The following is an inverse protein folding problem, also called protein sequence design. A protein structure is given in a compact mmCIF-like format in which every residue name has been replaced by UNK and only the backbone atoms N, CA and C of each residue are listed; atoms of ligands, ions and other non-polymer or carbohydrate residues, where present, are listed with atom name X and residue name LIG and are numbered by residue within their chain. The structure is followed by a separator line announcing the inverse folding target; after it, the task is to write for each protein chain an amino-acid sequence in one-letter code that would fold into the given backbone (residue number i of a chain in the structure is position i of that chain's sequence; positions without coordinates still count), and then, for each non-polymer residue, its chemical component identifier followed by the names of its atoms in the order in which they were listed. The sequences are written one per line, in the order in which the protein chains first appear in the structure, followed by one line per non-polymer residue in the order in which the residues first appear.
data_IF_343979327662
#
_entry.id   IF_343979327662
#
_cell.length_a   1.000
_cell.length_b   1.000
_cell.length_c   1.000
_cell.angle_alpha   90.00
_cell.angle_beta   90.00
_cell.angle_gamma   90.00
#
_symmetry.space_group_name_H-M   'P 1'
#
loop_
_entity.id
_entity.type
_entity.pdbx_description
1 polymer ?
#
# COMPACT_ATOMS: atom_id res chain seq x y z
N UNK A 1 79.19 17.04 42.78
CA UNK A 1 78.19 15.55 42.53
C UNK A 1 77.38 15.70 41.08
N UNK A 2 77.69 15.09 39.96
CA UNK A 2 77.15 13.74 38.88
C UNK A 2 75.79 13.84 39.55
N UNK A 3 74.51 13.34 38.27
CA UNK A 3 75.27 13.10 36.72
C UNK A 3 73.66 13.63 35.88
N UNK A 4 74.20 14.00 34.84
CA UNK A 4 73.71 13.33 33.38
C UNK A 4 72.04 13.52 33.70
N UNK A 5 71.54 13.50 32.71
CA UNK A 5 71.06 14.37 31.07
C UNK A 5 69.91 14.18 30.59
N UNK A 6 69.34 14.88 29.65
CA UNK A 6 69.56 15.93 28.75
C UNK A 6 68.22 16.55 28.12
N UNK A 7 68.23 17.54 27.80
CA UNK A 7 68.09 18.11 26.56
C UNK A 7 66.84 17.65 25.95
N UNK A 8 66.28 18.66 24.99
CA UNK A 8 66.23 20.27 24.56
C UNK A 8 64.83 20.69 24.80
N UNK A 9 64.79 22.03 25.26
CA UNK A 9 63.75 23.13 24.83
C UNK A 9 63.57 23.48 22.72
N UNK A 10 62.52 23.01 22.61
CA UNK A 10 61.89 24.36 21.99
C UNK A 10 60.18 24.33 21.53
N UNK A 11 60.04 25.58 22.10
CA UNK A 11 58.74 26.09 20.76
C UNK A 11 57.14 25.36 20.64
N UNK A 12 56.56 25.44 21.26
CA UNK A 12 54.95 25.64 20.50
C UNK A 12 53.43 26.26 21.54
N UNK A 13 53.66 27.45 20.03
CA UNK A 13 52.87 28.50 20.19
C UNK A 13 51.32 27.88 20.37
N UNK A 14 50.08 28.50 20.96
CA UNK A 14 48.81 28.89 20.58
C UNK A 14 48.08 27.85 20.67
N UNK A 15 46.99 27.23 21.65
CA UNK A 15 45.96 26.54 21.30
C UNK A 15 45.14 27.40 21.22
N UNK A 16 44.47 26.91 20.36
CA UNK A 16 42.84 27.47 19.42
C UNK A 16 41.89 26.36 19.39
N UNK A 17 40.78 26.25 20.34
CA UNK A 17 39.91 25.32 20.21
C UNK A 17 39.61 24.62 18.99
N UNK A 18 39.69 22.81 18.89
CA UNK A 18 39.54 22.10 17.40
C UNK A 18 37.78 22.07 17.80
N UNK A 19 36.94 22.47 16.86
CA UNK A 19 35.29 22.00 17.14
C UNK A 19 35.19 21.04 16.48
N UNK A 20 35.38 19.57 17.56
CA UNK A 20 34.66 18.45 17.31
C UNK A 20 34.00 18.15 16.88
N UNK A 21 33.82 18.18 14.73
CA UNK A 21 32.80 17.66 13.70
C UNK A 21 32.61 16.04 14.32
N UNK A 22 31.23 16.22 14.31
CA UNK A 22 30.21 14.69 14.84
C UNK A 22 31.20 13.52 13.86
N UNK A 23 31.74 12.49 14.53
CA UNK A 23 31.96 11.43 13.73
C UNK A 23 30.85 10.76 13.62
N UNK A 24 30.27 10.50 12.48
CA UNK A 24 28.64 10.23 11.77
C UNK A 24 29.33 8.95 10.89
N UNK A 25 29.45 7.49 11.54
CA UNK A 25 29.30 6.85 10.65
C UNK A 25 29.70 6.29 9.13
N UNK A 26 30.69 6.42 9.11
CA UNK A 26 31.42 6.26 7.53
C UNK A 26 31.37 4.88 7.43
N UNK A 27 30.95 3.40 7.87
CA UNK A 27 31.29 2.30 8.22
C UNK A 27 30.06 1.21 7.29
N UNK A 28 29.08 1.66 7.27
CA UNK A 28 27.93 0.84 7.12
C UNK A 28 27.14 1.49 6.39
N UNK A 29 27.07 1.92 5.14
CA UNK A 29 26.94 2.09 3.82
C UNK A 29 27.84 2.63 2.92
N UNK A 30 28.46 1.19 1.99
CA UNK A 30 28.89 1.38 0.80
C UNK A 30 27.68 2.25 -0.38
N UNK A 31 27.39 3.54 0.00
CA UNK A 31 26.52 4.49 -1.20
C UNK A 31 27.82 4.73 -2.38
N UNK A 32 26.65 5.21 -2.90
CA UNK A 32 27.60 6.16 -4.28
C UNK A 32 28.79 6.16 -4.33
N UNK A 33 29.47 6.83 -3.20
CA UNK A 33 30.70 7.50 -3.32
C UNK A 33 31.95 6.18 -2.92
N UNK A 34 31.07 5.36 -2.20
CA UNK A 34 32.24 4.04 -1.56
C UNK A 34 32.67 3.08 -3.11
N UNK A 35 31.39 3.19 -4.19
CA UNK A 35 31.25 2.63 -5.22
C UNK A 35 32.23 3.38 -6.04
N UNK A 36 32.43 4.31 -6.51
CA UNK A 36 32.27 5.05 -7.39
C UNK A 36 34.21 5.02 -7.02
N UNK A 37 34.84 4.94 -5.38
CA UNK A 37 35.99 4.98 -5.14
C UNK A 37 36.59 3.62 -5.58
N UNK A 38 35.73 2.93 -5.71
CA UNK A 38 36.52 1.16 -5.79
C UNK A 38 36.31 0.95 -6.91
N UNK A 39 35.65 1.63 -8.45
CA UNK A 39 35.33 1.67 -9.38
C UNK A 39 37.41 2.50 -10.24
N UNK A 40 36.94 3.51 -9.45
CA UNK A 40 38.30 4.56 -9.63
C UNK A 40 39.41 3.78 -9.28
N UNK A 41 39.96 2.99 -7.99
CA UNK A 41 41.15 2.44 -7.75
C UNK A 41 41.15 1.10 -8.33
N UNK A 42 40.23 0.64 -9.36
CA UNK A 42 39.99 -0.68 -9.96
C UNK A 42 40.71 -0.14 -11.60
N UNK A 43 40.11 1.04 -12.16
CA UNK A 43 40.62 1.81 -13.15
C UNK A 43 42.08 2.39 -13.48
N UNK A 44 42.44 2.77 -11.86
CA UNK A 44 44.10 2.95 -11.87
C UNK A 44 43.98 4.61 -12.12
N UNK A 45 43.24 5.48 -11.83
CA UNK A 45 42.34 6.83 -12.23
C UNK A 45 42.70 7.51 -11.12
N UNK A 46 43.17 8.64 -11.12
CA UNK A 46 43.78 9.41 -9.98
C UNK A 46 42.52 10.35 -10.12
N UNK A 47 41.78 10.84 -8.54
CA UNK A 47 40.80 11.93 -8.29
C UNK A 47 41.17 12.91 -9.62
N UNK A 48 41.91 14.00 -9.55
CA UNK A 48 42.23 14.77 -10.07
C UNK A 48 41.74 14.88 -11.69
N UNK A 49 41.91 13.62 -12.26
CA UNK A 49 41.65 13.38 -13.43
C UNK A 49 40.25 13.03 -13.79
N UNK A 50 39.09 12.67 -12.85
CA UNK A 50 37.80 12.17 -12.65
C UNK A 50 37.56 14.01 -12.39
N UNK A 51 37.96 14.52 -11.59
CA UNK A 51 37.36 15.69 -11.53
C UNK A 51 37.42 17.04 -12.92
N UNK A 52 38.25 16.57 -13.27
CA UNK A 52 38.48 17.54 -14.78
C UNK A 52 37.75 16.80 -15.64
N UNK A 53 37.39 15.77 -15.92
CA UNK A 53 36.51 15.06 -17.12
C UNK A 53 35.19 15.45 -16.31
N UNK A 54 34.97 15.64 -14.76
CA UNK A 54 33.22 16.43 -14.87
C UNK A 54 33.11 17.57 -14.67
N UNK A 55 34.57 18.32 -15.07
CA UNK A 55 33.92 20.12 -15.18
C UNK A 55 33.74 20.45 -13.67
N UNK A 56 34.53 19.91 -12.26
CA UNK A 56 34.46 20.07 -11.11
C UNK A 56 35.69 20.05 -10.45
N UNK A 57 35.45 20.72 -9.12
CA UNK A 57 36.59 21.11 -8.51
C UNK A 57 37.52 19.50 -8.12
N UNK A 58 38.65 19.17 -7.24
CA UNK A 58 39.33 18.02 -7.06
C UNK A 58 38.69 17.85 -5.94
N UNK A 59 38.40 19.27 -4.99
CA UNK A 59 37.96 18.81 -3.45
C UNK A 59 36.40 19.02 -3.41
N UNK A 60 35.87 19.25 -4.79
CA UNK A 60 34.18 18.51 -4.91
C UNK A 60 34.24 17.26 -5.02
N UNK A 61 34.73 16.51 -6.19
CA UNK A 61 35.12 15.12 -6.10
C UNK A 61 35.53 14.44 -5.31
N UNK A 62 36.54 15.14 -3.88
CA UNK A 62 37.05 14.19 -2.82
C UNK A 62 35.70 13.69 -2.01
N UNK A 63 34.89 15.13 -1.85
CA UNK A 63 34.00 14.98 -0.93
C UNK A 63 32.63 14.37 -1.56
N UNK A 64 32.46 13.69 -2.64
CA UNK A 64 31.52 12.79 -3.30
C UNK A 64 32.02 11.65 -3.32
N UNK A 65 33.15 11.49 -3.11
CA UNK A 65 33.60 10.02 -2.69
C UNK A 65 33.54 9.89 -1.02
N UNK A 66 33.57 10.44 -0.72
CA UNK A 66 33.24 10.71 1.05
C UNK A 66 31.61 10.38 1.26
N UNK A 67 31.01 10.74 0.44
CA UNK A 67 29.53 10.80 0.47
C UNK A 67 28.62 11.49 0.38
N UNK A 68 29.41 12.41 -0.44
CA UNK A 68 28.48 14.06 -1.04
C UNK A 68 27.55 13.01 -2.36
N UNK A 69 26.57 13.33 -2.35
CA UNK A 69 24.95 12.79 -3.32
C UNK A 69 25.52 14.22 -4.09
N UNK A 70 26.34 13.53 -5.36
CA UNK A 70 26.27 14.99 -6.68
C UNK A 70 25.20 14.24 -7.41
N UNK A 71 24.67 15.03 -8.53
CA UNK A 71 23.56 15.05 -9.68
C UNK A 71 24.66 15.40 -11.02
N UNK A 72 25.12 13.62 -11.83
CA UNK A 72 25.95 13.98 -12.73
C UNK A 72 24.89 14.03 -14.07
N UNK A 73 24.85 14.83 -14.58
CA UNK A 73 24.19 15.20 -16.23
C UNK A 73 24.64 14.09 -16.93
N UNK A 74 23.95 13.65 -18.31
CA UNK A 74 24.40 12.10 -19.10
C UNK A 74 25.85 12.37 -19.81
N UNK A 75 26.48 13.51 -20.14
CA UNK A 75 27.77 13.47 -20.81
C UNK A 75 28.91 13.29 -19.46
N UNK A 76 28.45 13.43 -18.33
CA UNK A 76 29.31 13.04 -16.75
C UNK A 76 29.28 12.49 -16.44
N UNK A 77 28.36 11.35 -17.19
CA UNK A 77 28.36 9.96 -16.84
C UNK A 77 28.87 9.09 -17.77
N UNK A 78 28.72 9.64 -18.82
CA UNK A 78 29.33 8.88 -20.14
C UNK A 78 31.33 9.45 -19.91
N UNK A 79 31.47 10.62 -19.48
CA UNK A 79 32.69 10.24 -19.22
C UNK A 79 33.61 9.98 -18.04
N UNK A 80 32.66 9.48 -16.71
CA UNK A 80 32.62 8.58 -15.60
C UNK A 80 32.66 7.39 -16.14
N UNK A 81 32.42 6.69 -17.28
CA UNK A 81 32.12 5.53 -17.53
C UNK A 81 32.67 4.75 -18.68
N UNK A 82 33.55 5.98 -19.18
CA UNK A 82 35.07 5.72 -20.54
C UNK A 82 35.90 5.86 -19.18
N UNK A 83 36.39 6.49 -18.87
CA UNK A 83 37.74 6.85 -17.95
C UNK A 83 37.80 5.73 -16.85
N UNK A 84 36.50 5.14 -16.44
CA UNK A 84 36.90 4.34 -14.85
C UNK A 84 36.54 2.79 -16.03
N UNK A 85 36.43 2.53 -17.46
CA UNK A 85 36.34 1.35 -18.26
C UNK A 85 35.42 0.73 -17.85
N UNK A 86 34.34 1.11 -17.39
CA UNK A 86 32.85 0.47 -17.00
C UNK A 86 32.47 -0.58 -17.98
N UNK A 87 31.96 -1.96 -17.38
CA UNK A 87 31.27 -2.90 -17.90
C UNK A 87 29.88 -2.24 -18.20
N UNK A 88 29.11 -3.39 -18.96
CA UNK A 88 27.57 -2.82 -19.09
C UNK A 88 26.76 -2.72 -18.23
N UNK A 89 27.05 -3.57 -17.18
CA UNK A 89 26.48 -3.77 -16.17
C UNK A 89 26.64 -2.48 -14.86
N UNK A 90 28.11 -2.16 -14.62
CA UNK A 90 28.80 -1.06 -13.91
C UNK A 90 28.13 -0.06 -14.76
N UNK A 91 28.19 0.65 -16.38
CA UNK A 91 27.88 1.46 -16.69
C UNK A 91 25.81 1.47 -16.25
N UNK A 92 25.78 0.72 -16.29
CA UNK A 92 23.73 0.65 -15.85
C UNK A 92 23.37 1.06 -14.30
N UNK A 93 24.95 0.50 -13.64
CA UNK A 93 25.00 0.83 -11.69
C UNK A 93 25.48 2.39 -11.48
N UNK A 94 26.10 2.70 -12.26
CA UNK A 94 26.57 4.57 -12.41
C UNK A 94 25.21 5.21 -12.60
N UNK A 95 24.40 4.82 -14.01
CA UNK A 95 23.38 5.99 -14.05
C UNK A 95 22.12 4.88 -13.09
N UNK A 96 21.95 3.98 -12.71
CA UNK A 96 21.14 3.72 -11.41
C UNK A 96 21.76 4.65 -10.06
N UNK A 97 22.43 4.72 -10.00
CA UNK A 97 23.18 5.34 -8.80
C UNK A 97 22.94 7.17 -8.93
N UNK A 98 23.46 7.85 -10.00
CA UNK A 98 22.87 8.74 -10.90
C UNK A 98 21.46 9.28 -10.99
N UNK A 99 20.81 8.36 -11.11
CA UNK A 99 19.41 7.75 -11.96
C UNK A 99 18.57 7.17 -10.61
N UNK A 100 19.36 7.26 -9.19
CA UNK A 100 18.19 6.89 -8.21
C UNK A 100 16.97 7.76 -7.86
N UNK A 101 16.75 8.59 -9.35
CA UNK A 101 15.77 9.21 -9.81
C UNK A 101 14.79 8.46 -10.72
N UNK A 102 15.31 7.51 -11.52
CA UNK A 102 13.99 6.95 -12.57
C UNK A 102 14.89 5.82 -12.66
N UNK A 103 15.18 4.05 -12.67
CA UNK A 103 14.87 3.65 -13.08
C UNK A 103 15.13 1.91 -12.66
N UNK A 104 13.22 1.56 -13.39
CA UNK A 104 13.65 0.19 -14.30
C UNK A 104 13.03 -0.12 -15.18
N UNK A 105 12.99 -0.84 -16.72
CA UNK A 105 12.98 -1.00 -18.26
C UNK A 105 11.71 -1.04 -18.16
N UNK A 106 11.37 -0.43 -19.34
CA UNK A 106 9.58 -0.36 -19.94
C UNK A 106 9.76 -2.00 -20.25
N UNK A 107 8.80 -2.54 -20.31
CA UNK A 107 8.25 -3.73 -21.13
C UNK A 107 7.91 -3.33 -22.36
N UNK A 108 8.03 -3.85 -23.76
CA UNK A 108 6.68 -3.27 -24.90
C UNK A 108 5.27 -3.09 -24.47
N UNK A 109 5.07 -3.82 -23.20
CA UNK A 109 4.02 -3.52 -23.31
C UNK A 109 3.33 -2.12 -22.13
N UNK A 110 4.42 -1.88 -21.68
CA UNK A 110 4.52 -0.71 -20.30
C UNK A 110 3.77 -1.00 -18.79
N UNK A 111 3.62 -2.00 -18.94
CA UNK A 111 3.23 -2.64 -17.39
C UNK A 111 4.70 -3.61 -17.01
N UNK A 112 4.88 -2.85 -15.56
CA UNK A 112 6.02 -3.58 -14.58
C UNK A 112 4.97 -5.45 -14.20
N UNK A 113 6.48 -5.78 -14.68
CA UNK A 113 5.41 -7.42 -14.71
C UNK A 113 6.38 -7.69 -13.00
N UNK A 114 5.35 -8.46 -12.57
CA UNK A 114 5.24 -8.70 -11.10
C UNK A 114 5.93 -10.14 -10.45
N UNK A 115 6.96 -9.69 -10.08
CA UNK A 115 7.87 -11.33 -9.74
C UNK A 115 7.24 -12.09 -8.22
N UNK A 116 7.66 -13.14 -8.74
CA UNK A 116 6.83 -14.22 -7.41
C UNK A 116 7.66 -13.52 -5.90
N UNK A 117 8.71 -13.02 -5.46
CA UNK A 117 9.02 -11.97 -4.06
C UNK A 117 7.95 -11.27 -3.86
N UNK A 118 7.73 -10.21 -5.09
CA UNK A 118 6.67 -9.32 -4.51
C UNK A 118 5.68 -9.84 -4.15
N UNK A 119 5.07 -10.84 -5.28
CA UNK A 119 3.58 -11.49 -5.47
C UNK A 119 3.88 -12.02 -3.57
N UNK A 120 4.99 -12.79 -3.04
CA UNK A 120 4.73 -13.21 -1.74
C UNK A 120 4.61 -12.65 -0.25
N UNK A 121 5.63 -11.37 -1.06
CA UNK A 121 5.54 -10.35 0.21
C UNK A 121 3.70 -9.44 0.35
N UNK A 122 3.35 -9.55 -0.76
CA UNK A 122 1.98 -8.75 -0.65
C UNK A 122 0.61 -9.80 -0.05
N UNK A 123 0.94 -10.85 -0.21
CA UNK A 123 0.18 -12.31 0.10
C UNK A 123 0.90 -12.69 2.14
N UNK A 124 1.34 -11.88 2.36
CA UNK A 124 2.04 -12.28 3.89
C UNK A 124 1.72 -10.80 4.29
N UNK A 125 1.26 -9.85 4.01
CA UNK A 125 0.71 -9.33 4.65
C UNK A 125 -0.87 -9.28 5.46
N UNK A 126 -1.43 -10.35 5.01
CA UNK A 126 -2.70 -10.64 5.91
C UNK A 126 -2.29 -11.03 7.35
N UNK A 127 -3.80 -10.12 8.05
CA UNK A 127 -4.53 -9.97 7.60
C UNK A 127 -4.25 -8.20 6.87
N UNK A 128 -3.55 -7.66 6.77
CA UNK A 128 -3.96 -6.20 6.84
C UNK A 128 -3.89 -6.06 4.96
N UNK A 129 -4.88 -5.36 4.42
CA UNK A 129 -4.98 -5.13 3.24
C UNK A 129 -3.85 -4.54 2.34
N UNK A 130 -3.25 -4.82 1.70
CA UNK A 130 -2.28 -4.83 0.61
C UNK A 130 -2.45 -4.85 -0.56
N UNK A 131 -1.75 -3.89 -1.57
CA UNK A 131 -1.74 -3.82 -2.84
C UNK A 131 -0.62 -3.33 -3.58
N UNK A 132 -0.46 -3.35 -4.97
CA UNK A 132 0.49 -2.73 -5.83
C UNK A 132 0.09 -1.87 -6.67
N UNK A 133 0.72 -0.74 -6.65
CA UNK A 133 0.03 0.18 -7.99
C UNK A 133 1.12 0.79 -9.16
N UNK A 134 1.10 0.85 -10.22
CA UNK A 134 2.05 1.29 -11.15
C UNK A 134 2.00 3.12 -10.74
N UNK A 135 3.33 3.63 -11.62
CA UNK A 135 3.17 5.01 -10.96
C UNK A 135 1.94 5.90 -11.49
N UNK A 136 0.83 5.15 -12.40
CA UNK A 136 -0.24 6.26 -12.63
C UNK A 136 -1.13 5.55 -11.78
N UNK A 137 -0.80 4.82 -10.53
CA UNK A 137 -2.23 4.88 -9.45
C UNK A 137 -3.00 3.43 -10.17
N UNK A 138 -2.43 2.25 -11.57
CA UNK A 138 -3.07 1.35 -11.40
C UNK A 138 -3.05 0.22 -10.43
N UNK A 139 -4.32 -0.79 -10.22
CA UNK A 139 -3.71 -1.81 -9.45
C UNK A 139 -2.97 -2.92 -10.05
N UNK A 140 -2.00 -2.73 -9.62
CA UNK A 140 -1.10 -4.55 -10.47
C UNK A 140 -1.63 -5.52 -9.85
N UNK A 141 -1.42 -5.46 -8.30
CA UNK A 141 -1.67 -6.25 -7.90
C UNK A 141 -2.61 -6.17 -6.29
N UNK A 142 -2.92 -7.27 -5.70
CA UNK A 142 -3.33 -7.26 -4.14
C UNK A 142 -3.54 -8.69 -3.52
N UNK A 143 -3.72 -8.34 -2.05
CA UNK A 143 -3.80 -9.58 -1.19
C UNK A 143 -5.62 -9.79 -1.13
N UNK A 144 -5.25 -10.96 -0.52
CA UNK A 144 -6.93 -11.13 -0.26
C UNK A 144 -7.41 -9.88 0.65
N UNK A 145 -7.08 -9.86 1.77
CA UNK A 145 -8.20 -8.74 2.52
C UNK A 145 -8.17 -7.54 2.05
N UNK A 146 -7.54 -7.25 0.87
CA UNK A 146 -7.96 -5.89 0.49
C UNK A 146 -8.90 -6.21 -0.87
N UNK A 147 -8.68 -7.44 -1.63
CA UNK A 147 -10.14 -7.77 -2.43
C UNK A 147 -11.68 -7.85 -1.40
N UNK A 148 -11.44 -8.31 -0.38
CA UNK A 148 -12.66 -8.41 0.44
C UNK A 148 -12.82 -6.96 1.11
N UNK A 149 -12.27 -6.26 1.89
CA UNK A 149 -12.18 -5.22 1.95
C UNK A 149 -13.19 -3.90 0.76
N UNK A 150 -12.08 -3.96 -0.04
CA UNK A 150 -12.48 -3.15 -1.12
C UNK A 150 -12.15 -4.08 -2.74
N UNK A 151 -13.97 -4.17 -2.87
CA UNK A 151 -13.64 -5.29 -4.12
C UNK A 151 -13.22 -4.34 -5.76
N UNK A 152 -13.69 -3.22 -5.86
CA UNK A 152 -13.50 -2.28 -6.96
C UNK A 152 -11.94 -2.32 -7.44
N UNK A 153 -10.64 -3.47 -6.19
CA UNK A 153 -9.75 -3.09 -7.37
C UNK A 153 -9.54 -4.61 -7.96
N UNK A 154 -10.45 -5.76 -7.68
CA UNK A 154 -10.66 -6.81 -8.82
C UNK A 154 -11.50 -6.22 -10.00
N UNK A 155 -11.58 -5.20 -10.46
CA UNK A 155 -12.70 -4.71 -11.55
C UNK A 155 -10.91 -4.39 -12.33
N UNK A 156 -11.21 -4.94 -13.74
CA UNK A 156 -10.43 -4.53 -15.13
C UNK A 156 -10.02 -3.15 -15.02
N UNK A 157 -8.87 -2.84 -15.20
CA UNK A 157 -8.06 -1.30 -15.29
C UNK A 157 -8.44 -0.67 -13.62
N UNK A 158 -8.87 -1.26 -12.63
CA UNK A 158 -8.57 -1.05 -11.13
C UNK A 158 -7.82 0.15 -11.22
N UNK A 159 -8.10 1.39 -10.15
CA UNK A 159 -6.96 2.75 -10.19
C UNK A 159 -7.26 3.35 -8.60
N UNK A 160 -6.64 3.79 -8.08
CA UNK A 160 -7.14 4.06 -6.62
C UNK A 160 -7.19 5.82 -7.12
N UNK A 161 -7.24 6.35 -7.48
CA UNK A 161 -7.58 7.71 -7.87
C UNK A 161 -8.81 7.97 -8.46
N UNK A 162 -8.90 7.16 -9.60
CA UNK A 162 -10.46 7.01 -10.46
C UNK A 162 -11.24 6.97 -9.38
N UNK A 163 -11.16 5.31 -8.81
CA UNK A 163 -12.20 5.02 -7.53
C UNK A 163 -12.30 6.32 -7.10
N UNK A 164 -11.47 6.55 -6.03
CA UNK A 164 -11.77 7.34 -4.87
C UNK A 164 -11.96 8.94 -5.78
N UNK A 165 -12.18 9.25 -6.70
CA UNK A 165 -12.41 11.26 -7.23
C UNK A 165 -13.92 10.56 -7.96
N UNK A 166 -13.92 9.91 -8.64
CA UNK A 166 -15.44 9.33 -9.61
C UNK A 166 -16.22 8.69 -9.40
N UNK A 167 -16.03 7.71 -8.73
CA UNK A 167 -17.46 6.99 -8.00
C UNK A 167 -17.64 7.41 -6.72
N UNK A 168 -18.94 7.10 -6.40
CA UNK A 168 -19.73 7.53 -5.56
C UNK A 168 -19.50 6.21 -4.24
N UNK A 169 -18.98 5.34 -3.99
CA UNK A 169 -18.49 4.70 -3.22
C UNK A 169 -17.30 5.35 -2.37
N UNK A 170 -16.34 5.53 -3.00
CA UNK A 170 -14.99 6.14 -3.13
C UNK A 170 -15.15 7.37 -2.29
N UNK A 171 -16.44 7.90 -2.29
CA UNK A 171 -17.19 9.42 -2.08
C UNK A 171 -17.39 8.83 -0.43
N UNK A 172 -18.28 7.96 -0.74
CA UNK A 172 -19.06 7.91 0.63
C UNK A 172 -17.54 7.13 1.75
N UNK A 173 -17.05 6.53 0.99
CA UNK A 173 -15.82 5.60 1.75
C UNK A 173 -15.10 6.52 2.61
N UNK A 174 -14.44 7.68 2.52
CA UNK A 174 -13.85 8.83 2.69
C UNK A 174 -14.70 9.46 3.48
N UNK A 175 -14.15 10.14 5.07
CA UNK A 175 -14.84 10.76 5.91
C UNK A 175 -14.76 12.33 5.40
N UNK A 176 -13.66 12.57 5.20
CA UNK A 176 -12.99 13.95 5.10
C UNK A 176 -12.78 14.15 3.43
N UNK A 177 -13.49 13.81 2.57
CA UNK A 177 -13.65 13.13 0.88
C UNK A 177 -12.87 14.58 0.24
N UNK A 178 -13.25 15.73 0.65
CA UNK A 178 -12.56 16.91 -0.19
C UNK A 178 -11.17 17.22 0.17
N UNK A 179 -10.72 16.71 1.61
CA UNK A 179 -9.12 16.52 2.08
C UNK A 179 -8.59 15.63 1.49
N UNK A 180 -9.34 14.59 0.95
CA UNK A 180 -8.27 13.13 0.40
C UNK A 180 -8.38 13.81 -1.20
N UNK A 181 -9.94 14.39 -1.29
CA UNK A 181 -9.38 14.76 -3.17
C UNK A 181 -8.59 15.61 -3.26
N UNK A 182 -8.12 16.99 -2.45
CA UNK A 182 -7.18 17.75 -2.55
C UNK A 182 -5.54 17.28 -2.30
N UNK A 183 -5.66 15.86 -1.88
CA UNK A 183 -4.07 15.78 -1.97
C UNK A 183 -4.30 14.39 -3.07
N UNK A 184 -5.31 14.09 -3.25
CA UNK A 184 -4.81 13.13 -4.64
C UNK A 184 -5.00 14.03 -6.11
N UNK A 185 -5.31 15.36 -5.87
CA UNK A 185 -4.92 16.51 -6.56
C UNK A 185 -3.76 16.68 -7.27
N UNK A 186 -2.96 17.16 -5.91
CA UNK A 186 -1.79 17.64 -5.63
C UNK A 186 -0.54 16.66 -5.86
N UNK A 187 -1.23 14.91 -5.66
CA UNK A 187 -0.26 14.30 -6.48
C UNK A 187 -0.60 14.15 -8.11
N UNK A 188 -1.27 14.12 -8.20
CA UNK A 188 -1.61 14.26 -9.83
C UNK A 188 -1.04 15.32 -10.26
N UNK A 189 -0.87 16.55 -9.83
CA UNK A 189 0.16 17.49 -9.92
C UNK A 189 1.59 17.55 -10.44
N UNK A 190 2.35 16.67 -9.35
CA UNK A 190 3.22 16.33 -9.10
C UNK A 190 3.70 15.59 -10.15
N UNK A 191 3.17 14.26 -10.05
CA UNK A 191 3.22 13.66 -11.26
C UNK A 191 3.21 14.00 -12.62
N UNK A 192 2.27 15.00 -13.25
CA UNK A 192 2.58 15.87 -14.30
C UNK A 192 3.66 16.55 -14.31
N UNK A 193 4.52 16.92 -13.21
CA UNK A 193 6.11 17.84 -13.17
C UNK A 193 6.53 17.18 -13.83
N UNK A 194 6.52 15.72 -13.39
CA UNK A 194 7.30 14.37 -13.84
C UNK A 194 7.60 13.75 -14.63
N UNK A 195 6.15 13.49 -15.54
CA UNK A 195 5.70 12.40 -16.32
C UNK A 195 5.00 13.70 -17.28
N UNK A 196 4.89 14.64 -17.25
CA UNK A 196 4.23 15.47 -18.49
C UNK A 196 3.73 14.75 -19.99
N UNK A 197 4.73 14.25 -20.34
CA UNK A 197 4.56 13.62 -21.97
C UNK A 197 3.68 11.79 -21.32
N UNK A 198 3.52 11.28 -20.35
CA UNK A 198 2.89 10.40 -20.47
C UNK A 198 1.12 10.21 -20.36
N UNK A 199 0.67 9.33 -21.30
CA UNK A 199 -0.56 9.66 -21.87
C UNK A 199 -1.85 9.31 -21.30
N UNK A 200 -0.97 8.31 -20.33
CA UNK A 200 -2.50 7.70 -19.44
C UNK A 200 -2.28 8.53 -18.10
N UNK A 201 -1.56 9.32 -17.82
CA UNK A 201 -1.29 10.47 -16.61
C UNK A 201 -2.66 11.39 -17.12
N UNK A 202 -2.07 11.72 -18.41
CA UNK A 202 -3.04 12.61 -18.91
C UNK A 202 -4.83 12.26 -18.91
N UNK A 203 -4.91 11.48 -19.67
CA UNK A 203 -6.43 10.47 -19.87
C UNK A 203 -6.60 10.67 -18.44
N UNK A 204 -6.44 9.81 -16.96
CA UNK A 204 -6.74 10.03 -15.99
C UNK A 204 -6.89 11.00 -15.31
N UNK A 205 -6.31 12.61 -15.62
CA UNK A 205 -6.86 13.80 -15.29
C UNK A 205 -7.59 13.90 -15.69
N UNK A 206 -7.96 13.95 -16.75
CA UNK A 206 -9.03 14.42 -17.96
C UNK A 206 -10.53 13.70 -17.16
N UNK A 207 -10.32 12.72 -16.87
CA UNK A 207 -11.02 12.07 -16.07
C UNK A 207 -11.99 12.43 -14.83
N UNK A 208 -10.88 12.41 -14.24
CA UNK A 208 -10.69 12.61 -12.66
C UNK A 208 -11.70 14.58 -12.79
N UNK A 209 -11.17 14.97 -13.58
CA UNK A 209 -11.70 16.55 -13.71
C UNK A 209 -12.73 16.78 -14.57
N UNK A 210 -13.62 15.44 -15.32
CA UNK A 210 -15.21 15.35 -15.68
C UNK A 210 -16.14 15.85 -14.24
N UNK A 211 -15.68 15.91 -12.99
CA UNK A 211 -16.10 16.37 -11.68
C UNK A 211 -16.11 17.49 -11.88
N UNK A 212 -17.43 18.16 -11.27
CA UNK A 212 -16.83 19.42 -11.32
C UNK A 212 -16.01 20.15 -9.93
N UNK A 213 -16.37 19.42 -9.01
CA UNK A 213 -15.37 19.77 -7.60
C UNK A 213 -14.15 19.38 -7.61
N UNK A 214 -13.85 18.46 -7.93
CA UNK A 214 -12.12 18.60 -8.72
C UNK A 214 -11.56 19.39 -9.16
N UNK A 215 -12.61 19.86 -11.05
CA UNK A 215 -12.08 20.71 -11.36
C UNK A 215 -11.98 21.76 -10.82
N UNK A 216 -13.12 22.18 -9.83
CA UNK A 216 -12.71 23.34 -8.88
C UNK A 216 -11.47 23.77 -7.92
N UNK A 217 -11.16 21.98 -7.39
CA UNK A 217 -10.06 21.76 -6.24
C UNK A 217 -8.78 22.31 -7.00
N UNK A 218 -8.91 21.77 -8.55
CA UNK A 218 -7.72 21.58 -9.19
C UNK A 218 -7.36 23.47 -9.87
N UNK A 219 -8.49 23.87 -9.76
CA UNK A 219 -7.98 25.36 -10.21
C UNK A 219 -7.62 26.22 -9.24
N UNK A 220 -8.12 26.03 -8.05
CA UNK A 220 -7.43 26.56 -6.71
C UNK A 220 -6.40 26.17 -6.08
N UNK A 221 -5.88 24.95 -5.94
CA UNK A 221 -4.63 24.34 -5.39
C UNK A 221 -3.90 23.99 -6.18
N UNK A 222 -2.51 24.69 -5.83
CA UNK A 222 -1.02 24.84 -6.34
C UNK A 222 -0.05 23.64 -5.76
N UNK A 223 -0.64 23.36 -4.54
CA UNK A 223 0.29 22.86 -3.77
C UNK A 223 0.64 21.35 -4.34
N UNK A 224 1.87 20.93 -4.16
CA UNK A 224 2.42 19.87 -4.92
C UNK A 224 2.65 17.88 -3.69
N UNK A 225 2.07 17.36 -4.05
CA UNK A 225 2.82 16.16 -2.73
C UNK A 225 3.02 14.99 -3.68
N UNK A 226 3.83 13.95 -3.09
CA UNK A 226 4.52 13.25 -3.61
C UNK A 226 3.78 11.90 -3.43
N UNK A 227 3.93 11.43 -2.30
CA UNK A 227 2.81 10.54 -1.26
C UNK A 227 2.23 10.73 -0.16
N UNK A 228 1.45 9.85 0.32
CA UNK A 228 0.55 9.85 1.57
C UNK A 228 1.28 8.83 2.34
N UNK A 229 2.28 8.45 2.32
CA UNK A 229 2.59 7.66 3.42
C UNK A 229 2.52 8.20 4.84
N UNK A 230 2.25 7.26 5.92
CA UNK A 230 1.89 7.39 7.26
C UNK A 230 0.56 8.24 7.31
N UNK A 231 -0.40 8.01 6.55
CA UNK A 231 -1.52 8.94 6.37
C UNK A 231 -2.57 7.96 6.94
N UNK A 232 -3.28 9.03 8.28
CA UNK A 232 -4.00 8.50 9.14
C UNK A 232 -5.46 9.03 8.40
N UNK A 233 -6.43 8.13 8.74
CA UNK A 233 -7.77 8.68 7.74
C UNK A 233 -8.92 7.88 8.51
N UNK A 234 -10.10 8.53 8.54
CA UNK A 234 -11.19 7.68 8.84
C UNK A 234 -12.28 7.38 7.66
N UNK A 235 -12.49 6.07 7.41
CA UNK A 235 -13.41 5.48 6.23
C UNK A 235 -14.58 4.52 6.76
N UNK A 236 -15.45 5.00 6.17
CA UNK A 236 -16.54 3.85 6.34
C UNK A 236 -16.88 2.77 5.17
N UNK A 237 -16.18 1.30 5.90
CA UNK A 237 -16.35 0.38 4.75
C UNK A 237 -17.13 -0.52 4.76
N UNK A 238 -17.71 -0.46 2.97
CA UNK A 238 -19.62 -1.33 2.80
C UNK A 238 -19.16 -2.58 3.19
N UNK A 239 -17.93 -3.64 2.49
CA UNK A 239 -17.88 -4.92 3.24
C UNK A 239 -17.91 -5.20 4.84
N UNK A 240 -17.54 -4.12 5.95
CA UNK A 240 -18.06 -4.02 6.61
C UNK A 240 -19.70 -3.72 7.75
N UNK A 241 -20.44 -2.85 6.47
CA UNK A 241 -21.98 -2.87 6.95
C UNK A 241 -21.31 -1.18 7.13
N UNK A 242 -20.46 -0.91 6.46
CA UNK A 242 -20.27 0.75 6.81
C UNK A 242 -19.85 0.92 7.77
N UNK A 243 -18.61 -0.09 9.07
CA UNK A 243 -18.35 0.30 9.80
C UNK A 243 -17.67 1.35 9.65
N UNK A 244 -17.07 2.69 10.50
CA UNK A 244 -15.97 3.19 10.26
C UNK A 244 -14.97 3.02 11.08
N UNK A 245 -13.88 2.76 10.34
CA UNK A 245 -12.68 2.41 10.73
C UNK A 245 -11.32 3.16 10.66
N UNK A 246 -10.35 3.12 11.54
CA UNK A 246 -9.12 4.50 11.04
C UNK A 246 -8.35 3.59 11.00
N UNK A 247 -7.67 4.08 9.88
CA UNK A 247 -6.39 3.33 8.58
C UNK A 247 -5.37 4.48 8.61
N UNK A 248 -4.14 3.60 8.68
CA UNK A 248 -3.25 4.10 8.79
C UNK A 248 -2.64 3.69 7.05
N UNK A 249 -2.27 4.49 6.75
CA UNK A 249 -1.17 3.83 5.01
C UNK A 249 -0.34 4.09 5.03
N UNK A 250 0.49 3.05 4.61
CA UNK A 250 1.83 2.40 4.59
C UNK A 250 2.25 2.49 3.59
N UNK A 251 3.23 3.57 2.88
CA UNK A 251 3.91 3.86 1.37
C UNK A 251 5.01 3.23 0.97
N UNK A 252 5.79 2.13 0.40
CA UNK A 252 6.95 1.45 0.07
C UNK A 252 6.95 1.54 -1.66
N UNK A 253 8.47 1.86 -1.40
CA UNK A 253 8.59 2.13 -3.18
C UNK A 253 9.84 0.38 -3.20
N UNK A 254 9.14 -0.73 -4.01
CA UNK A 254 10.29 -1.64 -4.28
C UNK A 254 11.23 -1.04 -5.14
N UNK A 255 12.46 -1.65 -4.31
CA UNK A 255 14.06 -1.50 -5.50
C UNK A 255 13.74 -2.05 -6.74
N UNK A 256 13.41 -2.87 -7.16
CA UNK A 256 12.94 -3.83 -8.62
C UNK A 256 11.67 -2.92 -9.29
N UNK A 257 10.94 -2.48 -9.27
CA UNK A 257 9.74 -1.51 -9.51
C UNK A 257 9.64 -0.58 -8.75
N UNK A 258 10.37 0.86 -8.73
CA UNK A 258 11.26 1.83 -8.08
C UNK A 258 9.24 3.02 -8.41
N UNK A 259 8.95 2.71 -9.84
CA UNK A 259 8.14 3.19 -10.28
C UNK A 259 6.23 2.64 -9.70
N UNK A 260 6.63 2.00 -8.83
CA UNK A 260 5.64 1.23 -8.31
C UNK A 260 5.60 1.14 -6.80
N UNK A 261 3.74 1.52 -6.39
CA UNK A 261 3.65 2.22 -4.78
C UNK A 261 3.36 0.71 -4.05
N UNK A 262 4.13 -0.09 -2.94
CA UNK A 262 3.55 -1.69 -2.42
C UNK A 262 2.82 -0.32 -1.39
N UNK A 263 1.55 -0.82 -0.78
CA UNK A 263 0.87 -0.09 0.04
C UNK A 263 0.13 -0.81 0.63
N UNK A 264 0.46 -0.46 2.24
CA UNK A 264 -0.29 -2.03 3.10
C UNK A 264 -1.42 -0.93 4.15
N UNK A 265 -2.24 -1.10 4.34
CA UNK A 265 -3.14 -0.70 5.09
C UNK A 265 -3.28 -1.48 6.47
N UNK A 266 -2.49 -0.74 7.65
CA UNK A 266 -3.37 -1.03 8.96
C UNK A 266 -4.25 -0.35 9.71
N UNK A 267 -5.26 -1.03 10.30
CA UNK A 267 -6.46 -0.46 10.95
C UNK A 267 -6.56 -0.73 12.37
N UNK A 268 -7.32 0.21 12.88
CA UNK A 268 -7.83 -0.07 14.34
C UNK A 268 -9.22 1.05 14.31
N UNK A 269 -10.23 0.09 15.36
CA UNK A 269 -11.50 0.58 14.81
C UNK A 269 -11.53 1.72 15.57
N UNK A 270 -11.98 2.71 15.17
CA UNK A 270 -12.63 4.23 15.23
C UNK A 270 -13.44 4.08 16.25
N UNK A 271 -12.97 4.64 17.53
CA UNK A 271 -13.49 5.54 18.99
C UNK A 271 -14.33 6.47 18.13
N UNK A 272 -15.04 6.89 17.68
CA UNK A 272 -15.91 8.59 16.80
C UNK A 272 -15.32 9.90 18.31
N UNK A 273 -15.14 9.65 19.47
CA UNK A 273 -15.27 10.68 20.36
C UNK A 273 -13.62 10.72 20.99
N UNK A 274 -12.67 9.36 20.40
CA UNK A 274 -11.25 9.74 20.85
C UNK A 274 -10.63 11.26 20.39
N UNK A 275 -10.11 11.75 21.09
CA UNK A 275 -9.39 12.89 20.79
C UNK A 275 -7.73 12.56 20.43
N UNK A 276 -7.58 11.46 19.70
CA UNK A 276 -6.48 10.74 19.31
C UNK A 276 -6.05 9.80 18.73
N UNK A 277 -5.93 10.05 17.39
CA UNK A 277 -5.48 9.26 16.12
C UNK A 277 -5.26 7.66 16.52
N UNK A 278 -5.08 6.78 15.54
CA UNK A 278 -4.31 5.26 15.93
C UNK A 278 -2.68 5.13 16.20
N UNK A 279 -2.10 6.28 15.62
CA UNK A 279 -0.58 6.68 15.99
C UNK A 279 -0.84 7.31 17.43
N UNK A 280 -1.88 7.61 17.89
CA UNK A 280 -1.79 8.39 19.49
C UNK A 280 -1.48 9.97 19.42
N UNK A 281 -1.47 10.18 17.96
CA UNK A 281 -1.33 12.21 17.94
C UNK A 281 -2.63 12.56 18.04
N UNK A 282 -2.80 13.77 18.12
CA UNK A 282 -4.05 14.87 18.20
C UNK A 282 -4.71 14.42 16.73
N UNK A 283 -5.81 13.88 17.08
CA UNK A 283 -6.85 14.03 15.80
C UNK A 283 -7.06 15.28 15.21
N UNK A 284 -7.34 15.35 14.05
CA UNK A 284 -6.63 16.40 13.38
C UNK A 284 -5.86 17.51 13.95
N UNK A 285 -4.50 17.24 14.10
CA UNK A 285 -3.56 18.61 14.67
C UNK A 285 -3.41 19.60 13.90
N UNK A 286 -3.93 19.46 12.62
CA UNK A 286 -3.85 20.63 11.77
C UNK A 286 -5.27 21.74 11.76
N UNK A 287 -6.11 20.96 12.51
CA UNK A 287 -7.57 21.92 12.76
C UNK A 287 -7.11 22.96 14.13
N UNK A 288 -5.96 22.15 14.90
CA UNK A 288 -5.56 22.99 15.94
C UNK A 288 -4.25 24.13 15.62
N UNK A 289 -3.57 23.99 14.79
CA UNK A 289 -2.05 24.65 14.07
C UNK A 289 -2.94 25.65 13.59
N UNK A 290 -4.24 26.82 13.14
CA UNK A 290 -4.44 27.13 12.22
C UNK A 290 -5.84 28.06 12.45
N UNK A 291 -6.38 27.92 13.86
CA UNK A 291 -7.84 28.35 13.63
C UNK A 291 -7.62 29.04 15.66
N UNK A 292 -6.74 29.86 15.49
CA UNK A 292 -6.90 30.99 16.75
C UNK A 292 -8.53 31.66 17.26
N UNK A 293 -9.82 31.13 16.86
CA UNK A 293 -11.03 32.09 17.26
C UNK A 293 -12.08 30.54 17.20
N UNK A 294 -12.80 31.11 18.01
CA UNK A 294 -14.29 30.49 17.68
C UNK A 294 -14.86 30.14 16.70
N UNK A 295 -15.16 31.53 16.08
CA UNK A 295 -15.46 31.66 14.72
C UNK A 295 -15.12 30.27 13.21
N UNK A 296 -13.57 30.04 13.53
CA UNK A 296 -13.16 29.65 12.86
C UNK A 296 -13.62 28.19 13.03
N UNK A 297 -13.66 27.66 14.33
CA UNK A 297 -14.17 26.09 14.71
C UNK A 297 -15.47 25.97 14.84
N UNK A 298 -16.54 27.02 14.83
CA UNK A 298 -17.98 27.14 14.72
C UNK A 298 -17.61 26.49 12.82
N UNK A 299 -17.21 27.06 12.32
CA UNK A 299 -17.19 26.68 10.50
C UNK A 299 -16.92 25.82 10.15
N UNK A 300 -15.84 24.90 10.71
CA UNK A 300 -14.93 23.62 11.18
C UNK A 300 -15.72 22.24 11.19
N UNK A 301 -16.87 23.19 12.65
CA UNK A 301 -17.64 21.93 12.91
C UNK A 301 -18.98 22.35 11.61
N UNK A 302 -19.37 23.25 11.47
CA UNK A 302 -20.43 23.07 10.05
C UNK A 302 -19.71 22.43 8.42
N UNK A 303 -18.67 22.58 8.74
CA UNK A 303 -17.76 21.80 7.54
C UNK A 303 -18.21 20.02 7.60
N UNK A 304 -17.50 19.69 9.03
CA UNK A 304 -17.55 18.63 9.36
C UNK A 304 -19.00 17.66 9.35
N UNK A 305 -20.38 18.66 9.73
CA UNK A 305 -21.44 18.29 9.44
C UNK A 305 -22.15 18.65 8.36
N UNK A 306 -21.61 19.20 7.53
CA UNK A 306 -21.96 19.21 6.09
C UNK A 306 -21.08 17.88 5.34
N UNK A 307 -19.81 17.93 5.61
CA UNK A 307 -19.64 16.71 4.79
C UNK A 307 -19.91 15.18 5.73
N UNK A 308 -20.64 15.35 6.61
CA UNK A 308 -21.27 13.89 7.09
C UNK A 308 -22.75 13.87 6.69
N UNK A 309 -23.54 15.37 6.38
CA UNK A 309 -24.66 14.92 5.40
C UNK A 309 -24.69 14.93 4.25
N UNK A 310 -23.17 15.18 3.57
CA UNK A 310 -22.76 14.94 2.08
C UNK A 310 -22.80 13.65 1.82
N UNK A 311 -21.77 13.13 2.82
CA UNK A 311 -21.76 11.62 3.08
C UNK A 311 -22.63 10.73 3.03
N UNK A 312 -23.89 11.05 4.25
CA UNK A 312 -25.35 10.70 4.26
C UNK A 312 -25.26 10.61 2.89
N UNK A 313 -25.67 11.52 2.32
CA UNK A 313 -26.03 11.28 0.92
C UNK A 313 -25.68 10.96 -0.07
N UNK A 314 -24.06 10.37 0.18
CA UNK A 314 -23.46 9.73 -0.92
C UNK A 314 -23.75 8.36 -0.58
N UNK A 315 -23.45 8.18 0.45
CA UNK A 315 -23.73 6.64 0.82
C UNK A 315 -25.39 5.96 0.25
N UNK A 316 -26.16 7.11 0.63
CA UNK A 316 -27.52 6.48 -0.17
C UNK A 316 -27.32 6.92 -1.27
N UNK A 317 -26.57 7.74 -2.12
CA UNK A 317 -25.87 7.38 -3.28
C UNK A 317 -25.36 6.38 -4.11
N UNK A 318 -24.89 6.10 -3.34
CA UNK A 318 -23.57 4.79 -4.13
C UNK A 318 -23.71 3.63 -3.66
N UNK A 319 -24.82 3.24 -2.99
CA UNK A 319 -25.79 2.38 -2.43
C UNK A 319 -26.48 2.73 -4.10
N UNK A 320 -27.02 1.23 -5.07
CA UNK A 320 -27.77 1.20 -5.72
C UNK A 320 -29.21 1.01 -4.84
N UNK A 321 -29.79 2.04 -5.03
CA UNK A 321 -31.13 2.21 -4.39
C UNK A 321 -32.14 1.68 -5.25
N UNK A 322 -32.78 1.08 -5.02
CA UNK A 322 -34.38 0.84 -5.48
C UNK A 322 -35.42 0.82 -4.85
N UNK A 323 -36.81 0.55 -5.55
CA UNK A 323 -37.97 1.16 -5.19
C UNK A 323 -38.25 0.24 -4.48
N UNK A 324 -38.21 -0.63 -4.45
CA UNK A 324 -39.04 -2.14 -4.04
C UNK A 324 -37.99 -3.94 -4.34
N UNK A 325 -38.23 -4.39 -3.28
CA UNK A 325 -37.11 -5.83 -2.67
C UNK A 325 -37.57 -6.55 -4.63
N UNK A 326 -38.40 -6.87 -5.36
CA UNK A 326 -38.21 -7.25 -6.64
C UNK A 326 -37.40 -6.88 -7.82
N UNK A 327 -37.30 -5.25 -7.88
CA UNK A 327 -36.22 -4.69 -8.92
C UNK A 327 -35.05 -4.55 -7.88
N UNK A 328 -34.74 -5.05 -6.74
CA UNK A 328 -33.12 -5.54 -6.17
C UNK A 328 -32.92 -6.94 -6.86
N UNK A 329 -33.85 -8.13 -6.54
CA UNK A 329 -33.60 -9.22 -7.25
C UNK A 329 -33.27 -9.64 -8.85
N UNK A 330 -34.05 -8.33 -9.40
CA UNK A 330 -33.61 -8.18 -10.55
C UNK A 330 -32.07 -7.71 -10.95
N UNK A 331 -31.72 -7.48 -10.38
CA UNK A 331 -29.91 -7.22 -10.45
C UNK A 331 -29.06 -8.37 -10.53
N UNK A 332 -29.70 -9.31 -9.98
CA UNK A 332 -29.25 -10.61 -10.40
C UNK A 332 -29.17 -11.05 -11.85
N UNK A 333 -29.83 -10.91 -12.57
CA UNK A 333 -30.00 -11.09 -14.01
C UNK A 333 -31.58 -12.28 -14.03
N UNK A 334 -31.67 -12.49 -15.37
CA UNK A 334 -32.50 -13.47 -15.81
C UNK A 334 -32.31 -14.98 -15.08
N UNK A 335 -31.48 -15.17 -14.51
CA UNK A 335 -31.06 -16.69 -13.61
C UNK A 335 -30.60 -16.39 -12.32
N UNK A 336 -31.02 -15.43 -11.63
CA UNK A 336 -31.13 -15.08 -10.47
C UNK A 336 -31.71 -16.01 -9.62
N UNK A 337 -31.17 -16.68 -8.75
CA UNK A 337 -31.76 -17.77 -7.63
C UNK A 337 -31.94 -16.50 -6.21
N UNK A 338 -33.12 -16.76 -5.84
CA UNK A 338 -33.35 -16.44 -4.21
C UNK A 338 -32.89 -16.93 -3.40
N UNK A 339 -32.19 -16.91 -2.45
CA UNK A 339 -31.70 -17.33 -1.71
C UNK A 339 -32.89 -16.63 0.54
N UNK A 340 -33.82 -17.03 0.32
CA UNK A 340 -34.63 -16.98 1.48
C UNK A 340 -34.33 -17.36 2.86
N UNK A 341 -33.64 -18.62 2.74
CA UNK A 341 -33.52 -19.18 4.36
C UNK A 341 -31.74 -18.51 4.81
N UNK A 342 -30.83 -17.66 3.90
CA UNK A 342 -29.83 -17.64 4.12
C UNK A 342 -30.03 -15.92 4.24
N UNK A 343 -30.98 -15.18 4.02
CA UNK A 343 -31.56 -13.96 3.86
C UNK A 343 -31.92 -13.61 5.07
N UNK A 344 -33.21 -14.34 5.85
CA UNK A 344 -33.28 -14.49 7.28
C UNK A 344 -32.07 -14.74 8.22
N UNK A 345 -31.24 -15.01 8.12
CA UNK A 345 -30.23 -15.59 8.83
C UNK A 345 -28.98 -14.70 9.10
N UNK A 346 -29.00 -13.55 7.93
CA UNK A 346 -27.87 -12.33 7.46
C UNK A 346 -28.75 -11.16 8.26
N UNK A 347 -30.13 -10.94 8.31
CA UNK A 347 -30.84 -10.09 8.91
C UNK A 347 -32.36 -10.10 8.50
N UNK A 348 -33.21 -9.17 9.01
CA UNK A 348 -34.61 -9.29 9.04
C UNK A 348 -35.44 -8.67 7.90
N UNK A 349 -33.79 -7.63 7.56
CA UNK A 349 -34.78 -6.77 6.26
C UNK A 349 -33.83 -6.88 4.88
N UNK A 350 -32.97 -8.08 5.24
CA UNK A 350 -32.53 -8.34 3.89
C UNK A 350 -32.85 -9.39 2.76
N UNK A 351 -32.60 -9.11 1.78
CA UNK A 351 -32.82 -10.30 0.48
C UNK A 351 -31.50 -10.79 -0.13
N UNK A 352 -31.09 -12.22 -0.28
CA UNK A 352 -30.62 -12.62 -1.00
C UNK A 352 -30.42 -13.34 -2.13
N UNK A 353 -29.94 -12.68 -3.33
CA UNK A 353 -30.50 -13.30 -4.93
C UNK A 353 -28.97 -14.03 -5.42
N UNK A 354 -28.71 -15.49 -5.70
CA UNK A 354 -27.65 -15.61 -6.15
C UNK A 354 -27.70 -15.07 -7.78
N UNK A 355 -26.25 -14.72 -8.18
CA UNK A 355 -26.40 -14.82 -9.62
C UNK A 355 -25.45 -15.58 -10.20
N UNK A 356 -25.80 -16.82 -10.79
CA UNK A 356 -25.07 -17.81 -11.63
C UNK A 356 -24.28 -16.91 -12.89
N UNK A 357 -24.92 -16.07 -13.61
CA UNK A 357 -24.07 -15.73 -14.45
C UNK A 357 -22.77 -14.77 -14.17
N UNK A 358 -22.92 -14.31 -13.20
CA UNK A 358 -21.95 -13.24 -12.88
C UNK A 358 -21.22 -14.31 -11.56
N UNK A 359 -21.68 -14.95 -11.38
CA UNK A 359 -20.94 -16.16 -10.31
C UNK A 359 -21.10 -15.02 -8.66
N UNK A 360 -21.78 -13.59 -8.67
CA UNK A 360 -22.07 -12.99 -7.39
C UNK A 360 -23.30 -13.26 -7.21
N UNK A 361 -23.32 -12.46 -5.21
CA UNK A 361 -24.84 -12.59 -4.74
C UNK A 361 -25.25 -10.87 -4.71
N UNK A 362 -26.54 -10.91 -5.13
CA UNK A 362 -27.38 -9.25 -4.62
C UNK A 362 -27.74 -9.80 -3.32
N UNK A 363 -27.29 -8.67 -2.64
CA UNK A 363 -27.80 -8.62 -1.11
C UNK A 363 -28.05 -7.50 -1.55
N UNK A 364 -29.81 -7.31 -1.00
CA UNK A 364 -30.52 -5.85 -0.85
C UNK A 364 -30.97 -6.35 0.33
N UNK A 365 -30.82 -4.77 1.05
CA UNK A 365 -31.54 -4.76 2.45
C UNK A 365 -32.19 -3.24 2.21
N UNK A 366 -33.73 -3.42 3.24
CA UNK A 366 -34.72 -2.45 3.46
C UNK A 366 -34.02 -1.46 4.35
N UNK A 367 -33.56 -0.03 3.97
CA UNK A 367 -33.27 0.93 4.67
C UNK A 367 -34.43 1.50 5.49
N UNK A 368 -35.24 1.40 4.28
CA UNK A 368 -36.83 2.46 4.99
C UNK A 368 -38.07 1.94 3.96
N UNK A 369 -39.04 2.08 4.91
CA UNK A 369 -40.10 1.08 3.91
C UNK A 369 -40.09 1.77 2.11
N UNK A 370 -40.09 0.37 1.65
CA UNK A 370 -40.06 0.88 -0.28
C UNK A 370 -38.46 1.64 -0.66
N UNK A 371 -37.33 1.55 -0.25
CA UNK A 371 -36.25 1.47 -0.24
C UNK A 371 -35.63 0.71 0.19
N UNK A 372 -34.83 0.20 -0.89
CA UNK A 372 -33.97 -1.11 -0.93
C UNK A 372 -32.21 -0.85 -1.05
N UNK A 373 -31.49 -0.73 -0.28
CA UNK A 373 -30.26 -0.51 -0.49
C UNK A 373 -29.38 -1.80 -1.53
N UNK A 374 -28.80 -1.78 -2.95
CA UNK A 374 -28.32 -3.03 -3.42
C UNK A 374 -26.72 -2.95 -3.52
N UNK A 375 -25.63 -4.52 -3.28
CA UNK A 375 -24.67 -3.99 -3.51
C UNK A 375 -24.73 -5.87 -4.21
N UNK A 376 -23.37 -5.87 -5.13
CA UNK A 376 -22.81 -7.09 -5.29
C UNK A 376 -21.62 -8.20 -3.87
N UNK A 377 -21.74 -9.12 -3.68
CA UNK A 377 -21.00 -9.82 -2.95
C UNK A 377 -20.68 -10.98 -3.51
N UNK A 378 -19.39 -11.26 -3.43
CA UNK A 378 -19.01 -13.21 -3.54
C UNK A 378 -19.52 -14.12 -2.83
N UNK A 379 -19.85 -14.77 -3.09
CA UNK A 379 -20.01 -15.95 -2.39
C UNK A 379 -19.63 -16.44 -1.19
N UNK A 380 -18.35 -16.21 -1.21
CA UNK A 380 -17.35 -15.94 0.16
C UNK A 380 -17.67 -14.97 1.40
N UNK A 381 -17.66 -14.03 1.16
CA UNK A 381 -18.01 -12.76 1.68
C UNK A 381 -19.37 -13.06 2.22
N UNK A 382 -20.05 -13.74 2.10
CA UNK A 382 -21.86 -14.04 2.36
C UNK A 382 -21.55 -15.41 3.36
N UNK A 383 -20.99 -15.96 3.10
CA UNK A 383 -20.15 -17.70 3.55
C UNK A 383 -19.90 -16.97 5.01
N UNK A 384 -18.97 -16.26 4.94
CA UNK A 384 -18.52 -15.52 6.19
C UNK A 384 -19.05 -15.09 6.98
N UNK A 385 -20.31 -14.38 6.97
CA UNK A 385 -21.45 -13.59 7.71
C UNK A 385 -22.55 -14.71 8.04
N UNK A 386 -22.55 -15.79 8.09
CA UNK A 386 -23.66 -16.95 8.23
C UNK A 386 -23.11 -17.07 9.38
N UNK A 387 -23.96 -17.33 10.62
CA UNK A 387 -23.82 -18.04 11.78
C UNK A 387 -23.59 -19.47 12.40
N UNK A 388 -22.48 -20.09 11.91
CA UNK A 388 -22.07 -21.45 12.25
C UNK A 388 -23.25 -22.35 12.29
N UNK A 389 -23.95 -21.70 13.43
CA UNK A 389 -24.53 -22.82 14.38
C UNK A 389 -25.93 -22.42 13.67
N UNK A 390 -26.33 -21.97 12.76
CA UNK A 390 -28.20 -21.80 12.16
C UNK A 390 -28.15 -22.38 10.81
N UNK A 391 -26.48 -22.87 10.33
CA UNK A 391 -27.37 -23.81 8.92
C UNK A 391 -27.45 -24.89 9.40
N UNK A 392 -28.64 -25.15 8.99
CA UNK A 392 -29.51 -26.35 9.12
C UNK A 392 -30.38 -26.36 7.77
N UNK A 393 -31.27 -27.28 7.65
CA UNK A 393 -32.21 -27.43 6.19
C UNK A 393 -32.25 -26.57 5.36
N UNK A 394 -33.11 -26.36 4.84
CA UNK A 394 -33.04 -24.98 3.92
C UNK A 394 -31.39 -24.03 3.73
N UNK A 395 -31.14 -23.04 4.55
CA UNK A 395 -29.65 -22.65 4.57
C UNK A 395 -28.78 -23.69 4.30
N UNK A 396 -28.51 -24.63 4.79
CA UNK A 396 -27.66 -25.54 4.34
C UNK A 396 -27.84 -25.95 2.56
N UNK A 397 -29.09 -26.14 2.46
CA UNK A 397 -29.22 -26.42 0.50
C UNK A 397 -28.87 -25.01 0.07
N UNK A 398 -29.01 -24.36 0.29
CA UNK A 398 -28.82 -22.81 -0.30
C UNK A 398 -27.13 -22.56 -0.16
N UNK A 399 -26.70 -22.75 1.06
CA UNK A 399 -25.51 -22.71 1.29
C UNK A 399 -24.39 -23.40 -0.03
N UNK A 400 -24.67 -25.03 0.11
CA UNK A 400 -24.25 -25.74 -0.85
C UNK A 400 -24.31 -24.94 -2.27
N UNK A 401 -25.65 -24.33 -2.97
CA UNK A 401 -25.59 -23.67 -4.20
C UNK A 401 -24.43 -22.69 -4.24
N UNK A 402 -24.22 -21.78 -2.99
CA UNK A 402 -23.35 -20.74 -2.89
C UNK A 402 -21.62 -21.21 -3.34
N UNK A 403 -21.04 -22.01 -2.42
CA UNK A 403 -20.53 -23.24 -2.43
C UNK A 403 -19.96 -23.52 -3.86
N UNK A 404 -21.22 -23.86 -4.93
CA UNK A 404 -20.90 -24.80 -5.76
C UNK A 404 -20.68 -23.78 -6.93
N UNK A 405 -20.36 -22.61 -6.60
CA UNK A 405 -20.77 -21.34 -7.54
C UNK A 405 -19.31 -20.81 -7.35
N UNK A 406 -18.73 -21.15 -6.03
CA UNK A 406 -17.36 -20.33 -5.73
C UNK A 406 -16.23 -21.80 -5.98
N UNK A 407 -16.51 -22.71 -6.76
CA UNK A 407 -15.71 -23.65 -7.02
C UNK A 407 -15.94 -23.77 -8.86
N UNK A 408 -14.77 -24.13 -9.21
CA UNK A 408 -14.49 -24.68 -10.26
C UNK A 408 -15.71 -25.34 -11.03
N UNK A 409 -16.25 -25.08 -12.52
CA UNK A 409 -17.22 -25.97 -13.42
C UNK A 409 -16.70 -27.33 -13.24
N UNK A 410 -15.43 -27.64 -13.50
CA UNK A 410 -15.48 -28.92 -13.26
C UNK A 410 -15.27 -29.56 -12.32
N UNK A 411 -16.27 -31.23 -12.22
CA UNK A 411 -15.79 -32.07 -10.79
C UNK A 411 -14.46 -32.17 -10.27
N UNK A 412 -13.33 -32.59 -11.11
CA UNK A 412 -12.23 -32.89 -10.59
C UNK A 412 -11.47 -31.73 -10.41
N UNK A 413 -11.32 -30.23 -11.01
CA UNK A 413 -11.12 -29.49 -10.45
C UNK A 413 -11.84 -28.59 -9.25
N UNK A 414 -13.07 -29.17 -8.97
CA UNK A 414 -13.67 -28.40 -7.88
C UNK A 414 -13.08 -29.65 -6.76
N UNK A 415 -13.53 -30.79 -7.26
CA UNK A 415 -12.75 -31.41 -5.62
C UNK A 415 -11.53 -31.31 -5.18
N UNK A 416 -10.36 -30.95 -5.76
CA UNK A 416 -9.02 -30.49 -6.25
C UNK A 416 -9.09 -29.58 -5.17
N UNK A 417 -9.68 -28.33 -5.79
CA UNK A 417 -10.01 -26.96 -5.08
C UNK A 417 -10.34 -27.62 -3.19
N UNK A 418 -11.62 -28.31 -3.34
CA UNK A 418 -12.07 -28.46 -1.58
C UNK A 418 -11.04 -28.85 -0.90
N UNK A 419 -10.11 -29.78 -1.55
CA UNK A 419 -8.84 -30.74 -0.85
C UNK A 419 -7.82 -29.83 -0.47
N UNK A 420 -7.46 -29.06 -1.51
CA UNK A 420 -6.17 -27.88 -1.08
C UNK A 420 -6.90 -26.56 0.12
N UNK A 421 -8.46 -26.08 0.17
CA UNK A 421 -8.77 -25.24 0.92
C UNK A 421 -8.83 -25.98 2.28
N UNK A 422 -9.34 -27.21 2.74
CA UNK A 422 -9.23 -27.82 3.79
C UNK A 422 -8.14 -28.17 4.05
N UNK A 423 -7.06 -28.29 2.93
CA UNK A 423 -5.62 -28.65 3.78
C UNK A 423 -4.95 -27.45 3.80
N UNK A 424 -5.20 -26.17 3.52
CA UNK A 424 -5.02 -24.77 4.14
C UNK A 424 -5.80 -24.60 5.50
N UNK A 425 -6.83 -24.73 5.66
CA UNK A 425 -7.58 -24.81 7.02
C UNK A 425 -7.13 -25.77 8.27
N UNK A 426 -6.91 -26.51 7.74
CA UNK A 426 -6.14 -27.73 8.63
C UNK A 426 -4.45 -27.22 9.02
N UNK A 427 -3.66 -26.52 8.33
CA UNK A 427 -2.95 -26.01 8.86
C UNK A 427 -2.46 -24.97 9.58
N UNK A 428 -3.99 -23.78 9.20
CA UNK A 428 -4.30 -23.22 10.16
C UNK A 428 -4.70 -23.29 11.67
N UNK A 429 -5.87 -24.18 12.07
CA UNK A 429 -5.61 -24.81 12.85
C UNK A 429 -4.93 -25.61 13.61
N UNK A 430 -4.38 -25.98 13.07
CA UNK A 430 -3.36 -26.71 13.98
C UNK A 430 -1.78 -25.67 14.62
N UNK A 431 -1.46 -24.90 13.51
CA UNK A 431 -1.11 -23.39 14.43
C UNK A 431 -1.65 -23.09 15.35
N UNK A 432 -3.19 -22.50 15.32
CA UNK A 432 -4.16 -22.00 16.10
C UNK A 432 -3.91 -22.56 17.34
N UNK A 433 -3.86 -24.22 17.28
CA UNK A 433 -3.61 -25.07 18.61
C UNK A 433 -2.48 -24.92 19.14
N UNK A 434 -1.94 -24.93 18.55
CA UNK A 434 0.23 -24.92 18.88
C UNK A 434 -0.39 -23.29 19.85
N UNK A 435 -0.44 -22.27 19.14
CA UNK A 435 -0.43 -21.07 20.14
C UNK A 435 -1.23 -20.83 21.33
N UNK A 436 -2.59 -22.04 21.10
CA UNK A 436 -3.52 -22.42 21.98
C UNK A 436 -2.75 -23.40 23.21
N UNK A 437 -1.91 -23.86 23.16
CA UNK A 437 -1.10 -24.87 23.87
C UNK A 437 -0.24 -24.08 24.56
N UNK A 438 0.48 -23.06 23.79
CA UNK A 438 1.35 -22.31 24.64
C UNK A 438 0.80 -20.91 25.68
N UNK A 439 -0.40 -21.01 25.12
CA UNK A 439 -1.19 -19.47 25.96
C UNK A 439 -1.38 -20.33 27.11
N UNK A 440 -2.13 -21.39 27.14
CA UNK A 440 -2.61 -22.40 28.29
C UNK A 440 -1.88 -22.85 29.40
N UNK A 441 -0.16 -22.12 28.75
CA UNK A 441 0.62 -23.17 30.05
C UNK A 441 1.13 -24.16 29.99
N UNK A 442 0.57 -25.18 28.89
CA UNK A 442 0.62 -26.45 28.70
C UNK A 442 2.25 -26.60 27.81
N UNK A 443 2.94 -25.90 28.31
CA UNK A 443 4.42 -26.55 27.61
C UNK A 443 4.87 -27.90 27.19
N UNK A 444 4.44 -28.19 26.23
CA UNK A 444 4.97 -29.32 25.56
C UNK A 444 6.29 -29.45 25.81
N UNK A 445 7.14 -30.07 27.01
CA UNK A 445 8.88 -30.18 27.09
C UNK A 445 9.14 -30.93 25.82
N UNK A 446 10.23 -30.12 25.17
CA UNK A 446 10.39 -30.40 23.92
C UNK A 446 11.41 -31.55 23.79
N UNK A 447 10.26 -32.88 23.71
CA UNK A 447 11.70 -33.92 23.26
C UNK A 447 11.83 -33.87 21.89
N UNK A 448 13.14 -32.77 21.64
CA UNK A 448 13.94 -32.96 20.78
C UNK A 448 14.56 -34.93 20.67
N UNK A 449 13.95 -35.51 19.57
CA UNK A 449 15.27 -36.34 19.23
C UNK A 449 16.54 -35.79 17.98
N UNK A 450 17.73 -36.00 18.25
CA UNK A 450 18.84 -36.14 17.92
C UNK A 450 18.68 -36.74 16.61
N UNK A 451 18.15 -35.67 15.62
CA UNK A 451 18.81 -36.26 14.00
C UNK A 451 19.04 -34.89 13.41
N UNK A 452 19.85 -34.25 14.01
CA UNK A 452 21.02 -32.98 13.22
C UNK A 452 22.62 -33.22 13.83
N UNK A 453 23.05 -34.21 13.99
CA UNK A 453 24.59 -34.32 14.36
C UNK A 453 25.15 -35.47 13.38
N UNK A 454 24.18 -36.15 12.52
CA UNK A 454 25.04 -37.23 12.04
C UNK A 454 25.15 -36.57 10.61
N UNK A 455 25.10 -35.75 10.09
CA UNK A 455 25.41 -34.85 8.85
C UNK A 455 26.49 -34.09 8.86
N UNK A 456 27.47 -33.71 10.10
CA UNK A 456 28.37 -33.19 10.38
C UNK A 456 29.53 -34.21 10.29
N UNK A 457 29.47 -35.34 10.57
CA UNK A 457 30.92 -35.71 10.72
C UNK A 457 31.02 -37.27 9.38
N UNK A 458 30.71 -36.81 8.54
CA UNK A 458 30.33 -37.45 7.28
C UNK A 458 31.24 -36.84 6.18
N UNK A 459 31.86 -35.66 6.45
CA UNK A 459 32.20 -34.05 5.23
C UNK A 459 33.14 -33.81 5.90
N UNK A 460 34.23 -34.76 7.26
CA UNK A 460 35.79 -34.42 7.23
C UNK A 460 36.38 -35.94 7.62
N UNK A 461 35.93 -36.71 7.04
CA UNK A 461 36.10 -38.28 6.91
C UNK A 461 36.54 -38.31 5.00
#
# INVERSE_FOLDING_TARGET
MAARRRAESDDTAAEKGTSASPVGVAGQYMGFGGMLKRWRKAAGVNQIVLARALGIGERTYRNIERGATPRFSQPQCDALADLLKLDADERHALLLYNVGTYLRASTADGRPELGPALRLLIDRQMPSPTYLSDRNWNILAYNEAMAELWPWVMEPRANIIRWALTTPEGRATYHDWHKHAAVFVRMLRFALTTHGGDTDLQGLIADVKKNPEIQKIWDSDVDLVEHRDGHVFLASIPTLGWKTIEIVSHVAYPAIMPDCRFVVMTWVEAEPDAQRDALGGPRNAWAEETHNTVYERSRAQARIAEADRLRDMDLRTARLVVDSAEKAAAKAGKDGIPLPALSRLVGPASQLTLSPSTRNVVWAVEEAPGEWGVSQVSPSTLIARVPPGAIHGDARAELKRLTRIALPAAPEAAANRVQQLLSELDQQQSLLREIQRELDGQTPVLRTPQRIARVQAELVS
#
